data_IF_631771365931
#
_entry.id   IF_631771365931
#
_cell.length_a   1.000
_cell.length_b   1.000
_cell.length_c   1.000
_cell.angle_alpha   90.00
_cell.angle_beta   90.00
_cell.angle_gamma   90.00
#
_symmetry.space_group_name_H-M   'P 1'
#
loop_
_entity.id
_entity.type
_entity.pdbx_description
1 polymer ?
#
# COMPACT_ATOMS: atom_id res chain seq x y z
N UNK A 1 -50.67 -30.44 51.56
CA UNK A 1 -50.51 -28.80 51.87
C UNK A 1 -49.75 -27.80 50.72
N UNK A 2 -50.84 -26.69 50.70
CA UNK A 2 -50.53 -25.14 50.17
C UNK A 2 -49.67 -24.79 49.01
N UNK A 3 -49.97 -24.25 48.24
CA UNK A 3 -49.40 -23.31 47.37
C UNK A 3 -48.64 -22.45 48.05
N UNK A 4 -47.82 -21.92 46.76
CA UNK A 4 -46.88 -20.78 47.14
C UNK A 4 -45.33 -20.57 46.30
N UNK A 5 -45.26 -19.63 45.12
CA UNK A 5 -45.59 -18.45 44.76
C UNK A 5 -44.32 -18.19 43.53
N UNK A 6 -44.81 -17.53 42.32
CA UNK A 6 -43.92 -16.95 41.70
C UNK A 6 -43.51 -16.03 42.24
N UNK A 7 -41.92 -15.72 41.75
CA UNK A 7 -40.77 -14.87 41.71
C UNK A 7 -39.68 -14.83 40.20
N UNK A 8 -39.87 -14.16 39.15
CA UNK A 8 -39.09 -13.79 38.41
C UNK A 8 -37.81 -13.28 38.96
N UNK A 9 -36.46 -13.70 38.95
CA UNK A 9 -35.06 -13.53 38.63
C UNK A 9 -34.70 -13.78 37.53
N UNK A 10 -34.56 -12.88 36.28
CA UNK A 10 -33.94 -12.61 35.24
C UNK A 10 -32.36 -12.89 35.66
N UNK A 11 -31.48 -13.70 35.25
CA UNK A 11 -30.37 -12.81 35.53
C UNK A 11 -29.82 -14.27 34.04
N UNK A 12 -28.99 -12.78 33.72
CA UNK A 12 -28.13 -12.19 32.51
C UNK A 12 -27.72 -13.97 32.23
N UNK A 13 -27.36 -13.44 30.21
CA UNK A 13 -26.83 -13.44 29.85
C UNK A 13 -24.97 -13.33 30.36
N UNK A 14 -24.15 -14.37 30.16
CA UNK A 14 -22.55 -14.34 30.24
C UNK A 14 -22.42 -15.48 29.64
N UNK A 15 -22.34 -15.80 28.91
CA UNK A 15 -21.42 -16.95 27.68
C UNK A 15 -20.10 -16.23 27.63
N UNK A 16 -19.01 -17.17 28.36
CA UNK A 16 -17.69 -16.86 28.31
C UNK A 16 -17.16 -16.50 27.11
N UNK A 17 -16.93 -15.08 27.55
CA UNK A 17 -16.27 -14.45 26.47
C UNK A 17 -14.74 -14.52 27.26
N UNK A 18 -14.28 -15.41 25.99
CA UNK A 18 -12.92 -15.91 26.51
C UNK A 18 -11.79 -14.22 26.93
N UNK A 19 -11.29 -14.34 27.85
CA UNK A 19 -10.05 -12.86 27.69
C UNK A 19 -8.88 -12.95 26.66
N UNK A 20 -9.16 -12.77 25.73
CA UNK A 20 -8.36 -12.71 24.68
C UNK A 20 -7.13 -11.80 24.94
N UNK A 21 -6.05 -12.20 26.19
CA UNK A 21 -5.33 -11.29 26.99
C UNK A 21 -4.16 -10.96 25.53
N UNK A 22 -4.27 -9.41 24.90
CA UNK A 22 -4.18 -8.88 24.07
C UNK A 22 -2.44 -8.79 23.76
N UNK A 23 -1.92 -9.87 23.08
CA UNK A 23 -0.37 -9.85 22.88
C UNK A 23 0.14 -8.80 23.41
N UNK A 24 1.17 -8.67 23.78
CA UNK A 24 2.36 -8.17 24.91
C UNK A 24 2.91 -7.00 24.02
N UNK A 25 2.46 -7.14 22.95
CA UNK A 25 3.09 -5.77 21.26
C UNK A 25 2.17 -4.66 21.71
N UNK A 26 1.15 -4.89 21.49
CA UNK A 26 -0.11 -3.59 22.09
C UNK A 26 -0.03 -2.85 23.45
N UNK A 27 1.26 -2.75 24.21
CA UNK A 27 1.03 -2.31 25.50
C UNK A 27 1.70 -1.45 25.54
N UNK A 28 1.97 -0.76 24.03
CA UNK A 28 2.26 1.02 23.89
C UNK A 28 1.63 1.29 22.72
N UNK A 29 0.45 2.20 23.57
CA UNK A 29 -0.60 2.64 22.58
C UNK A 29 -0.39 3.89 21.96
N UNK A 30 -0.32 4.02 20.49
CA UNK A 30 -0.45 5.34 19.86
C UNK A 30 -2.15 5.80 20.38
N UNK A 31 -2.13 7.09 20.25
CA UNK A 31 -3.10 7.95 20.86
C UNK A 31 -4.13 7.80 19.64
N UNK A 32 -3.96 7.35 18.33
CA UNK A 32 -5.31 7.18 17.38
C UNK A 32 -5.61 5.73 17.25
N UNK A 33 -6.55 5.41 18.03
CA UNK A 33 -7.25 4.01 17.61
C UNK A 33 -7.72 4.22 16.33
N UNK A 34 -7.35 3.57 15.18
CA UNK A 34 -7.94 3.06 14.34
C UNK A 34 -8.68 1.67 14.29
N UNK A 35 -8.80 1.45 15.14
CA UNK A 35 -9.13 -0.08 15.75
C UNK A 35 -10.75 -0.48 15.66
N UNK A 36 -11.90 0.47 15.83
CA UNK A 36 -12.79 0.55 15.17
C UNK A 36 -13.44 0.59 13.56
N UNK A 37 -12.98 1.14 13.43
CA UNK A 37 -13.10 1.48 11.93
C UNK A 37 -11.97 2.21 10.88
N UNK A 38 -11.14 1.25 10.23
CA UNK A 38 -10.22 1.72 9.54
C UNK A 38 -10.43 2.55 8.55
N UNK A 39 -11.20 3.98 8.31
CA UNK A 39 -11.55 5.19 7.10
C UNK A 39 -10.57 5.57 6.56
N UNK A 40 -10.59 6.24 5.47
CA UNK A 40 -9.44 7.42 4.82
C UNK A 40 -9.13 8.25 5.91
N UNK A 41 -10.05 8.75 6.51
CA UNK A 41 -9.87 9.88 7.52
C UNK A 41 -9.10 9.22 8.63
N UNK A 42 -9.28 8.36 9.35
CA UNK A 42 -8.37 7.51 10.29
C UNK A 42 -6.96 7.08 9.95
N UNK A 43 -7.02 6.92 8.65
CA UNK A 43 -5.70 6.65 8.26
C UNK A 43 -4.74 8.25 7.90
N UNK A 44 -5.80 8.94 7.30
CA UNK A 44 -5.20 10.26 7.35
C UNK A 44 -5.09 11.18 8.12
N UNK A 45 -5.49 10.93 9.79
CA UNK A 45 -4.85 11.57 11.16
C UNK A 45 -3.90 10.85 11.61
N UNK A 46 -4.07 9.03 11.63
CA UNK A 46 -2.47 8.84 11.66
C UNK A 46 -1.36 8.91 10.91
N UNK A 47 -1.41 9.12 9.68
CA UNK A 47 -0.68 9.38 8.60
C UNK A 47 0.07 10.94 9.24
N UNK A 48 -0.81 11.89 9.04
CA UNK A 48 -0.52 12.94 9.72
C UNK A 48 0.36 13.48 11.15
N UNK A 49 -0.08 12.21 12.18
CA UNK A 49 0.35 12.12 13.13
C UNK A 49 2.07 11.43 13.13
N UNK A 50 2.12 10.65 12.78
CA UNK A 50 3.28 9.76 11.99
C UNK A 50 4.20 10.59 10.97
N UNK A 51 4.21 11.57 10.56
CA UNK A 51 4.58 12.71 9.76
C UNK A 51 5.68 13.85 10.78
N UNK A 52 4.51 14.24 11.97
CA UNK A 52 5.19 14.87 12.90
C UNK A 52 6.24 14.40 13.98
N UNK A 53 6.21 12.83 14.24
CA UNK A 53 7.38 12.05 14.52
C UNK A 53 8.41 11.90 13.33
N UNK A 54 8.39 12.14 12.11
CA UNK A 54 9.56 12.24 11.32
C UNK A 54 10.05 13.27 10.88
N UNK A 55 9.63 14.28 10.91
CA UNK A 55 10.32 15.83 10.79
C UNK A 55 11.67 15.97 10.35
N UNK A 56 12.37 15.35 10.99
CA UNK A 56 14.12 15.28 10.73
C UNK A 56 14.69 13.90 10.28
N UNK A 57 13.30 12.95 9.35
CA UNK A 57 13.52 12.41 8.80
C UNK A 57 14.07 12.31 7.21
N UNK A 58 14.98 11.97 6.59
CA UNK A 58 15.69 12.56 4.97
C UNK A 58 14.37 11.91 3.73
N UNK A 59 13.66 10.87 4.94
CA UNK A 59 12.22 10.67 3.82
C UNK A 59 11.02 11.38 4.56
N UNK A 60 11.00 12.78 5.47
CA UNK A 60 9.63 13.10 5.33
C UNK A 60 8.96 13.80 4.58
N UNK A 61 9.66 14.39 3.75
CA UNK A 61 9.57 15.12 2.30
C UNK A 61 8.43 13.82 1.37
N UNK A 62 9.45 13.10 1.08
CA UNK A 62 8.53 12.07 -0.11
C UNK A 62 7.32 11.91 0.56
N UNK A 63 7.38 11.28 2.10
CA UNK A 63 6.14 10.48 2.72
C UNK A 63 5.19 11.87 2.93
N UNK A 64 5.20 13.28 3.11
CA UNK A 64 4.42 14.27 2.79
C UNK A 64 3.68 14.36 1.58
N UNK A 65 4.48 14.07 0.71
CA UNK A 65 4.27 14.43 -1.05
C UNK A 65 3.10 13.20 -1.05
N UNK A 66 3.70 12.17 -0.59
CA UNK A 66 2.37 10.98 -0.74
C UNK A 66 1.01 10.93 0.18
N UNK A 67 1.10 11.58 1.54
CA UNK A 67 0.11 11.90 2.68
C UNK A 67 -0.48 13.09 1.50
N UNK A 68 -0.41 14.27 1.27
CA UNK A 68 -0.88 14.92 0.20
C UNK A 68 -1.51 14.56 -0.99
N UNK A 69 -1.05 13.81 -2.10
CA UNK A 69 -1.48 13.00 -2.53
C UNK A 69 -2.99 12.24 -2.33
N UNK A 70 -2.58 11.74 -1.18
CA UNK A 70 -3.81 10.41 -0.58
C UNK A 70 -4.73 11.31 -0.24
N UNK A 71 -4.73 11.95 0.39
CA UNK A 71 -5.54 13.53 0.67
C UNK A 71 -6.41 13.90 -0.50
N UNK A 72 -5.97 14.57 -1.00
CA UNK A 72 -6.32 15.30 -2.34
C UNK A 72 -7.35 14.13 -2.97
N UNK A 73 -6.93 12.91 -3.37
CA UNK A 73 -7.33 12.48 -4.45
C UNK A 73 -8.75 11.40 -3.56
N UNK A 74 -8.06 11.45 -1.96
CA UNK A 74 -9.36 11.09 -0.79
C UNK A 74 -10.78 11.98 -1.18
N UNK A 75 -10.65 13.44 -1.03
CA UNK A 75 -10.66 14.51 -0.58
C UNK A 75 -11.11 14.41 0.28
N UNK A 76 -9.66 14.59 1.59
CA UNK A 76 -9.56 14.56 3.00
C UNK A 76 -8.82 15.59 3.00
N UNK A 77 -9.43 16.40 4.61
CA UNK A 77 -8.82 17.46 4.43
C UNK A 77 -7.59 17.67 5.08
N UNK A 78 -6.34 18.23 4.47
CA UNK A 78 -5.17 18.10 5.03
C UNK A 78 -4.46 19.69 5.08
N UNK A 79 -3.35 19.61 5.99
CA UNK A 79 -2.96 20.71 6.21
C UNK A 79 -1.35 20.36 6.38
N UNK A 80 -0.31 21.43 5.15
CA UNK A 80 1.07 21.13 5.20
C UNK A 80 1.70 21.08 6.63
N UNK A 81 2.20 20.31 7.38
CA UNK A 81 3.64 20.45 8.06
C UNK A 81 4.18 21.42 8.79
N UNK A 82 4.25 22.04 10.09
CA UNK A 82 4.39 23.34 10.16
C UNK A 82 5.84 23.55 9.57
N UNK A 83 6.62 22.10 10.04
CA UNK A 83 8.11 22.26 9.87
C UNK A 83 8.48 22.54 7.90
N UNK A 84 7.62 22.66 7.11
CA UNK A 84 7.52 23.24 5.55
C UNK A 84 7.24 24.88 5.71
N UNK A 85 8.27 25.14 5.43
CA UNK A 85 7.79 26.72 5.03
C UNK A 85 8.93 26.96 3.55
N UNK A 86 8.18 28.38 2.98
CA UNK A 86 9.16 28.97 1.75
C UNK A 86 8.70 28.40 0.64
N UNK A 87 9.77 27.87 -0.27
CA UNK A 87 10.08 27.48 -0.99
C UNK A 87 9.36 25.50 -1.17
N UNK A 88 9.31 25.54 0.16
CA UNK A 88 8.89 23.87 0.13
C UNK A 88 7.49 23.65 0.44
N UNK A 89 7.07 25.09 0.95
CA UNK A 89 5.49 25.15 1.03
C UNK A 89 5.28 25.58 -0.22
N UNK A 90 5.50 26.24 -0.57
CA UNK A 90 5.11 26.74 -2.52
C UNK A 90 5.26 25.18 -3.12
N UNK A 91 6.18 24.15 -3.05
CA UNK A 91 6.18 22.90 -4.09
C UNK A 91 4.99 22.38 -3.66
N UNK A 92 5.08 21.90 -2.46
CA UNK A 92 3.75 21.19 -1.41
C UNK A 92 2.30 22.01 -2.12
N UNK A 93 2.00 23.25 -2.00
CA UNK A 93 1.04 24.05 -2.79
C UNK A 93 1.07 23.27 -4.09
N UNK A 94 1.91 23.66 -5.14
CA UNK A 94 1.90 23.62 -6.64
C UNK A 94 1.67 22.23 -6.61
N UNK A 95 2.22 21.32 -6.20
CA UNK A 95 1.84 19.90 -6.36
C UNK A 95 0.57 18.91 -5.83
N UNK A 96 -0.26 20.08 -4.80
CA UNK A 96 -1.71 19.61 -4.55
C UNK A 96 -2.88 20.22 -5.75
N UNK A 97 -2.17 21.19 -5.64
CA UNK A 97 -2.94 21.56 -7.00
C UNK A 97 -3.13 20.67 -8.82
N UNK A 98 -1.47 20.03 -8.82
CA UNK A 98 -1.75 19.09 -9.52
C UNK A 98 -2.06 17.79 -9.70
N UNK A 99 -2.28 17.46 -7.99
CA UNK A 99 -2.86 16.32 -7.61
C UNK A 99 -4.57 16.32 -7.86
N UNK A 100 -4.80 17.57 -7.36
CA UNK A 100 -6.51 18.32 -7.23
C UNK A 100 -6.71 18.00 -8.90
N UNK A 101 -6.05 17.69 -9.66
CA UNK A 101 -6.37 18.00 -11.01
C UNK A 101 -7.02 16.38 -11.96
N UNK A 102 -5.66 15.73 -11.42
CA UNK A 102 -6.28 14.07 -11.12
C UNK A 102 -7.93 13.56 -10.36
N UNK A 103 -7.94 14.09 -9.34
CA UNK A 103 -9.26 14.24 -9.26
C UNK A 103 -10.30 14.35 -9.99
N UNK A 104 -10.22 15.58 -10.35
CA UNK A 104 -11.33 16.28 -11.00
C UNK A 104 -11.27 15.59 -12.54
N UNK A 105 -10.65 14.75 -12.90
CA UNK A 105 -10.44 14.23 -14.39
C UNK A 105 -10.13 14.69 -15.47
N UNK A 106 -9.41 15.69 -14.84
CA UNK A 106 -8.09 16.48 -16.05
C UNK A 106 -7.20 16.19 -16.43
N UNK A 107 -6.73 15.11 -16.65
CA UNK A 107 -5.42 14.17 -16.93
C UNK A 107 -4.52 15.26 -17.63
N UNK A 108 -5.13 15.57 -18.96
CA UNK A 108 -4.22 16.57 -20.00
C UNK A 108 -3.75 18.03 -18.94
N UNK A 109 -4.64 18.61 -18.19
CA UNK A 109 -3.98 19.13 -17.51
C UNK A 109 -3.51 19.42 -16.33
N UNK A 110 -3.60 18.15 -15.19
CA UNK A 110 -2.75 17.72 -14.43
C UNK A 110 -1.66 17.31 -14.71
N UNK A 111 -1.33 17.18 -16.17
CA UNK A 111 0.27 16.55 -16.51
C UNK A 111 0.89 18.02 -16.50
N UNK A 112 0.02 19.06 -17.57
CA UNK A 112 0.73 20.26 -17.93
C UNK A 112 1.14 21.03 -16.13
N UNK A 113 0.55 20.77 -15.45
CA UNK A 113 0.58 21.36 -14.06
C UNK A 113 1.94 20.40 -13.49
N UNK A 114 2.10 18.94 -13.46
CA UNK A 114 3.03 18.27 -13.16
C UNK A 114 4.57 18.56 -14.21
N UNK A 115 4.67 18.70 -15.24
CA UNK A 115 5.99 18.98 -16.10
C UNK A 115 6.31 20.30 -15.78
N UNK A 116 5.18 21.28 -14.61
CA UNK A 116 6.04 22.39 -14.71
C UNK A 116 6.56 22.49 -13.04
N UNK A 117 6.29 21.23 -12.60
CA UNK A 117 7.21 21.08 -10.89
C UNK A 117 8.48 21.40 -11.18
N UNK A 118 9.22 22.37 -10.00
CA UNK A 118 10.39 22.64 -10.18
C UNK A 118 11.03 21.92 -9.04
N UNK A 119 10.90 21.14 -7.89
CA UNK A 119 10.54 19.91 -7.06
C UNK A 119 10.66 18.52 -7.91
N UNK A 120 11.99 18.32 -8.11
CA UNK A 120 11.88 16.90 -8.69
C UNK A 120 10.78 15.79 -8.26
N UNK A 121 11.06 15.82 -6.93
CA UNK A 121 9.97 14.84 -5.77
C UNK A 121 8.80 14.66 -6.22
N UNK A 122 8.09 15.84 -5.75
CA UNK A 122 7.01 16.25 -6.53
C UNK A 122 6.39 15.94 -8.05
N UNK A 123 7.30 16.51 -8.73
CA UNK A 123 7.22 16.48 -10.22
C UNK A 123 7.22 14.97 -10.50
N UNK A 124 8.01 13.67 -9.68
CA UNK A 124 8.31 12.30 -10.06
C UNK A 124 6.91 11.79 -9.31
N UNK A 125 6.38 12.08 -8.17
CA UNK A 125 4.86 11.95 -7.91
C UNK A 125 3.71 12.02 -8.50
N UNK A 126 3.72 13.24 -8.74
CA UNK A 126 2.61 14.17 -9.42
C UNK A 126 2.71 13.05 -11.09
N UNK A 127 3.87 12.79 -11.42
CA UNK A 127 3.47 11.50 -12.77
C UNK A 127 3.49 10.33 -12.76
N UNK A 128 3.83 9.74 -11.67
CA UNK A 128 3.56 8.47 -11.39
C UNK A 128 2.25 8.22 -10.90
N UNK A 129 1.26 9.15 -10.20
CA UNK A 129 -0.07 9.14 -10.19
C UNK A 129 -0.86 9.25 -11.33
N UNK A 130 -0.53 10.15 -12.04
CA UNK A 130 -1.09 10.54 -13.24
C UNK A 130 -0.93 9.11 -13.96
N UNK A 131 0.11 8.42 -13.84
CA UNK A 131 0.38 7.48 -15.25
C UNK A 131 -0.72 6.30 -14.35
N UNK A 132 -0.70 5.97 -13.00
CA UNK A 132 -1.83 4.62 -12.45
C UNK A 132 -3.00 5.34 -13.13
N UNK A 133 -3.47 6.81 -12.85
CA UNK A 133 -4.73 6.91 -12.98
C UNK A 133 -5.32 7.29 -14.55
N UNK A 134 -4.56 7.21 -15.52
CA UNK A 134 -4.76 7.22 -16.80
C UNK A 134 -4.72 5.84 -17.27
N UNK A 135 -3.65 5.14 -16.90
CA UNK A 135 -4.33 3.46 -16.45
C UNK A 135 -5.87 2.92 -16.99
N UNK A 136 -6.09 3.39 -15.52
CA UNK A 136 -7.69 3.00 -15.55
C UNK A 136 -8.89 3.75 -16.14
N UNK A 137 -7.97 4.69 -16.90
CA UNK A 137 -8.72 5.56 -17.94
C UNK A 137 -8.81 5.80 -19.30
N UNK A 138 -7.96 4.64 -19.93
CA UNK A 138 -7.09 4.18 -21.46
C UNK A 138 -6.34 5.85 -21.84
N UNK A 139 -6.28 6.68 -20.80
CA UNK A 139 -5.79 8.37 -21.67
C UNK A 139 -4.36 7.81 -22.20
N UNK A 140 -4.72 9.22 -23.00
CA UNK A 140 -3.17 9.28 -24.19
C UNK A 140 -2.47 9.83 -23.22
N UNK A 141 -2.48 10.66 -21.62
CA UNK A 141 -1.36 10.81 -20.76
C UNK A 141 -0.64 9.69 -19.89
N UNK A 142 -1.21 8.62 -20.28
CA UNK A 142 -0.26 7.37 -19.41
C UNK A 142 1.32 7.85 -19.96
N UNK A 143 1.31 7.45 -21.44
CA UNK A 143 2.98 7.32 -21.85
C UNK A 143 3.57 8.64 -22.13
N UNK A 144 3.51 9.98 -22.32
CA UNK A 144 4.34 10.91 -21.96
C UNK A 144 4.51 11.15 -20.23
N UNK A 145 3.64 10.72 -19.31
CA UNK A 145 3.83 10.29 -17.93
C UNK A 145 5.14 9.34 -17.45
N UNK A 146 4.77 7.93 -18.12
CA UNK A 146 5.75 7.23 -18.21
C UNK A 146 7.03 7.20 -18.39
N UNK A 147 7.35 8.27 -19.85
CA UNK A 147 8.40 8.28 -20.58
C UNK A 147 9.20 9.52 -19.80
N UNK A 148 8.27 10.70 -19.35
CA UNK A 148 9.17 11.81 -17.94
C UNK A 148 9.60 10.99 -16.74
N UNK A 149 8.52 10.03 -16.62
CA UNK A 149 9.31 9.71 -15.05
C UNK A 149 10.51 8.57 -15.17
N UNK A 150 10.70 7.54 -16.04
CA UNK A 150 11.63 6.54 -16.83
C UNK A 150 12.66 7.72 -16.74
N UNK A 151 12.57 8.94 -17.02
CA UNK A 151 14.03 9.80 -17.14
C UNK A 151 14.30 10.43 -15.32
N UNK A 152 13.72 10.57 -14.48
CA UNK A 152 13.67 11.87 -13.68
C UNK A 152 13.94 10.60 -12.31
N UNK A 153 13.07 9.60 -12.19
CA UNK A 153 12.86 8.58 -10.82
C UNK A 153 12.73 7.44 -11.69
N UNK A 154 13.19 6.64 -11.62
CA UNK A 154 13.43 4.66 -11.94
C UNK A 154 12.75 4.61 -10.77
N UNK A 155 12.21 4.77 -9.66
CA UNK A 155 11.86 3.41 -8.76
C UNK A 155 10.10 3.63 -8.81
N UNK A 156 10.22 4.82 -9.12
CA UNK A 156 8.79 5.37 -9.29
C UNK A 156 8.15 4.76 -10.70
N UNK A 157 8.84 4.91 -11.45
CA UNK A 157 8.79 4.34 -13.33
C UNK A 157 8.66 2.85 -13.14
N UNK A 158 9.39 1.83 -12.02
CA UNK A 158 9.38 0.23 -11.49
C UNK A 158 7.72 -0.04 -11.27
N UNK A 159 7.57 1.00 -10.00
CA UNK A 159 6.37 0.78 -9.36
C UNK A 159 4.66 1.18 -10.78
N UNK A 160 5.17 2.48 -11.41
CA UNK A 160 3.85 2.01 -12.71
C UNK A 160 4.19 1.22 -13.32
N UNK A 161 5.23 0.38 -13.65
CA UNK A 161 5.15 -0.50 -14.46
C UNK A 161 4.46 -1.62 -13.83
N UNK A 162 4.78 -1.99 -13.08
CA UNK A 162 4.05 -2.86 -11.91
C UNK A 162 2.54 -2.91 -11.67
N UNK A 163 2.21 -1.99 -11.66
CA UNK A 163 0.93 -0.91 -11.62
C UNK A 163 0.03 -1.27 -12.85
N UNK A 164 0.54 -1.32 -14.21
CA UNK A 164 0.39 -1.53 -15.54
C UNK A 164 0.22 -2.79 -15.74
N UNK A 165 1.09 -3.73 -15.61
CA UNK A 165 0.90 -5.17 -15.22
C UNK A 165 -0.44 -5.72 -14.69
N UNK A 166 -0.41 -5.01 -13.45
CA UNK A 166 -1.67 -5.48 -12.57
C UNK A 166 -2.96 -5.06 -13.64
N UNK A 167 -2.96 -4.13 -13.83
CA UNK A 167 -4.63 -3.29 -14.82
C UNK A 167 -4.78 -4.49 -15.92
N UNK A 168 -3.76 -5.01 -16.43
CA UNK A 168 -3.27 -5.59 -17.80
C UNK A 168 -3.97 -6.78 -17.47
N UNK A 169 -3.29 -7.29 -16.53
CA UNK A 169 -3.62 -9.03 -15.93
C UNK A 169 -5.75 -9.17 -15.64
N UNK A 170 -5.77 -7.79 -15.09
CA UNK A 170 -7.27 -7.78 -14.45
C UNK A 170 -8.22 -7.52 -16.03
N UNK A 171 -7.76 -7.00 -17.01
CA UNK A 171 -8.37 -6.74 -17.92
C UNK A 171 -8.10 -7.81 -18.83
N UNK A 172 -7.40 -8.83 -18.32
CA UNK A 172 -7.65 -10.07 -19.20
C UNK A 172 -6.48 -9.68 -20.40
N UNK A 173 -5.38 -8.94 -20.54
CA UNK A 173 -4.85 -8.78 -21.94
C UNK A 173 -3.71 -9.66 -21.39
N UNK A 174 -3.88 -10.65 -21.33
CA UNK A 174 -2.84 -11.55 -21.04
C UNK A 174 -1.49 -11.64 -21.96
N UNK A 175 -1.49 -10.77 -23.10
CA UNK A 175 -0.31 -11.12 -24.35
C UNK A 175 0.31 -9.81 -24.19
N UNK A 176 -0.28 -8.73 -23.79
CA UNK A 176 0.75 -7.39 -22.96
C UNK A 176 0.97 -7.37 -21.73
N UNK A 177 0.49 -8.44 -20.87
CA UNK A 177 0.52 -8.69 -19.34
C UNK A 177 1.75 -9.41 -19.59
N UNK A 178 2.34 -10.20 -20.29
CA UNK A 178 3.45 -11.07 -20.17
C UNK A 178 4.96 -10.71 -21.07
N UNK A 179 4.53 -9.77 -22.12
CA UNK A 179 5.27 -8.93 -22.94
C UNK A 179 5.91 -7.58 -21.64
N UNK A 180 4.83 -7.05 -20.75
CA UNK A 180 5.63 -6.40 -20.44
C UNK A 180 6.29 -7.09 -18.69
N UNK A 181 5.92 -8.01 -18.05
CA UNK A 181 6.15 -8.87 -17.32
C UNK A 181 8.07 -9.20 -17.99
N UNK A 182 8.04 -9.31 -19.04
CA UNK A 182 9.15 -9.75 -19.53
C UNK A 182 10.16 -8.50 -19.49
N UNK A 183 9.44 -7.39 -20.04
CA UNK A 183 10.14 -6.53 -19.95
C UNK A 183 10.72 -5.89 -18.49
N UNK A 184 10.08 -6.21 -17.91
CA UNK A 184 10.28 -5.36 -16.43
C UNK A 184 11.40 -6.36 -15.83
N UNK A 185 11.05 -7.65 -16.38
CA UNK A 185 12.02 -8.90 -15.36
C UNK A 185 13.62 -8.25 -16.36
N UNK A 186 13.67 -8.02 -17.75
CA UNK A 186 14.76 -7.65 -18.31
C UNK A 186 15.46 -6.74 -17.89
N UNK A 187 14.67 -5.83 -17.58
CA UNK A 187 15.00 -4.19 -17.26
C UNK A 187 15.67 -4.65 -15.98
N UNK A 188 15.39 -5.24 -14.90
CA UNK A 188 15.94 -5.43 -13.80
C UNK A 188 17.40 -6.15 -13.81
N UNK A 189 17.17 -7.23 -14.59
CA UNK A 189 18.16 -8.04 -14.77
C UNK A 189 19.43 -8.05 -15.37
N UNK A 190 19.64 -6.76 -15.98
CA UNK A 190 20.55 -5.87 -16.70
C UNK A 190 21.65 -4.80 -16.08
N UNK A 191 20.72 -4.88 -14.38
CA UNK A 191 21.47 -3.57 -13.89
C UNK A 191 21.96 -3.44 -12.24
N UNK A 192 21.31 -5.02 -11.42
CA UNK A 192 21.49 -4.74 -9.78
C UNK A 192 21.94 -6.13 -9.22
N UNK A 193 22.43 -6.54 -8.13
CA UNK A 193 22.66 -7.44 -7.25
C UNK A 193 20.99 -7.43 -6.75
N UNK A 194 20.59 -6.71 -6.18
CA UNK A 194 18.88 -5.85 -5.56
C UNK A 194 17.86 -6.57 -5.93
N UNK A 195 18.03 -6.96 -7.18
CA UNK A 195 16.71 -8.00 -7.86
C UNK A 195 15.42 -8.34 -7.30
N UNK A 196 15.69 -8.72 -6.11
CA UNK A 196 14.64 -9.07 -5.24
C UNK A 196 12.91 -8.33 -5.00
N UNK A 197 12.98 -6.89 -5.37
CA UNK A 197 12.14 -6.21 -4.54
C UNK A 197 11.32 -6.13 -6.05
N UNK A 198 11.75 -5.76 -6.92
CA UNK A 198 11.30 -5.51 -8.17
C UNK A 198 10.35 -6.58 -8.58
N UNK A 199 11.01 -8.11 -8.77
CA UNK A 199 10.42 -9.21 -9.23
C UNK A 199 9.59 -9.72 -7.75
N UNK A 200 9.49 -9.53 -6.54
CA UNK A 200 8.93 -10.02 -5.84
C UNK A 200 7.43 -8.91 -6.29
N UNK A 201 7.06 -7.93 -6.23
CA UNK A 201 6.19 -7.28 -6.97
C UNK A 201 5.47 -7.31 -7.89
N UNK A 202 5.98 -7.94 -8.67
CA UNK A 202 5.50 -9.04 -10.08
C UNK A 202 5.09 -9.80 -9.32
N UNK A 203 5.64 -10.95 -8.73
CA UNK A 203 5.22 -12.15 -8.33
C UNK A 203 4.00 -11.64 -7.24
N UNK A 204 3.90 -10.84 -6.08
CA UNK A 204 3.04 -10.69 -5.59
C UNK A 204 1.47 -10.32 -6.62
N UNK A 205 1.93 -9.13 -7.79
CA UNK A 205 1.04 -9.29 -8.98
C UNK A 205 0.33 -10.43 -9.17
N UNK A 206 1.12 -10.97 -9.46
CA UNK A 206 0.60 -12.16 -10.08
C UNK A 206 -0.64 -13.20 -9.19
N UNK A 207 0.16 -13.07 -8.07
CA UNK A 207 -0.57 -13.52 -6.72
C UNK A 207 -2.06 -13.11 -6.34
N UNK A 208 -2.15 -12.02 -6.39
CA UNK A 208 -3.51 -10.95 -5.99
C UNK A 208 -4.29 -11.13 -7.61
N UNK A 209 -3.90 -11.18 -8.57
CA UNK A 209 -4.88 -11.40 -9.81
C UNK A 209 -5.02 -12.61 -10.21
N UNK A 210 -4.87 -13.64 -9.63
CA UNK A 210 -5.12 -15.55 -9.44
C UNK A 210 -4.33 -15.97 -10.67
N UNK A 211 -2.98 -15.78 -11.30
CA UNK A 211 -2.45 -15.87 -12.06
C UNK A 211 -1.71 -17.20 -11.50
N UNK A 212 -1.68 -18.04 -10.76
CA UNK A 212 -1.18 -18.72 -9.71
C UNK A 212 -0.12 -19.97 -10.69
N UNK A 213 -0.92 -20.30 -11.67
CA UNK A 213 0.06 -21.60 -12.81
C UNK A 213 1.32 -20.82 -12.95
N UNK A 214 1.21 -19.37 -13.62
CA UNK A 214 2.42 -19.06 -14.30
C UNK A 214 3.27 -18.22 -13.09
N UNK A 215 2.92 -17.91 -11.78
CA UNK A 215 3.13 -17.58 -10.77
C UNK A 215 4.28 -18.59 -10.54
N UNK A 216 4.10 -19.82 -10.33
CA UNK A 216 4.86 -20.83 -9.83
C UNK A 216 5.93 -21.16 -10.79
N UNK A 217 5.60 -21.44 -12.13
CA UNK A 217 6.33 -22.06 -13.26
C UNK A 217 7.15 -20.67 -13.68
N UNK A 218 6.98 -19.43 -13.17
CA UNK A 218 7.94 -18.60 -13.10
C UNK A 218 9.32 -18.36 -12.43
N UNK A 219 8.38 -18.03 -11.48
CA UNK A 219 9.40 -17.85 -9.61
C UNK A 219 10.38 -19.35 -9.94
N UNK A 220 9.85 -20.55 -10.19
CA UNK A 220 10.81 -21.97 -10.35
C UNK A 220 11.94 -21.28 -11.35
N UNK A 221 11.99 -20.92 -12.41
CA UNK A 221 12.64 -20.53 -13.37
C UNK A 221 13.48 -19.43 -13.37
N UNK A 222 13.61 -18.79 -12.30
CA UNK A 222 13.97 -17.87 -11.71
C UNK A 222 16.11 -18.26 -11.43
N UNK A 223 16.36 -16.91 -12.24
CA UNK A 223 18.18 -17.84 -11.52
C UNK A 223 18.03 -17.80 -10.03
N UNK A 224 19.09 -18.54 -9.80
CA UNK A 224 19.62 -18.46 -8.55
C UNK A 224 20.18 -17.35 -7.70
N UNK A 225 20.98 -16.49 -8.22
CA UNK A 225 20.94 -15.24 -7.49
C UNK A 225 20.22 -14.50 -7.02
N UNK A 226 18.96 -15.01 -7.29
CA UNK A 226 17.35 -14.33 -7.00
C UNK A 226 17.29 -14.88 -5.62
N UNK A 227 17.61 -14.84 -4.67
CA UNK A 227 17.91 -15.87 -3.75
C UNK A 227 16.55 -15.45 -2.70
N UNK A 228 16.15 -14.35 -2.75
CA UNK A 228 15.63 -13.59 -1.59
C UNK A 228 13.83 -14.15 -2.33
N UNK A 229 13.44 -14.64 -3.15
CA UNK A 229 12.47 -14.85 -4.00
C UNK A 229 11.94 -16.43 -3.29
N UNK A 230 13.17 -17.20 -3.85
CA UNK A 230 12.80 -18.90 -3.35
C UNK A 230 13.47 -18.87 -1.52
N UNK A 231 14.08 -18.24 -0.90
CA UNK A 231 13.90 -18.37 0.50
C UNK A 231 14.16 -16.63 1.03
N UNK A 232 13.02 -17.35 2.35
CA UNK A 232 13.41 -15.57 3.52
C UNK A 232 12.15 -15.33 3.28
N UNK A 233 12.02 -13.94 3.33
CA UNK A 233 10.86 -13.25 4.19
C UNK A 233 9.77 -13.07 2.92
N UNK A 234 10.38 -12.45 1.65
CA UNK A 234 9.62 -12.51 0.34
C UNK A 234 9.35 -13.95 -0.01
N UNK A 235 9.71 -15.23 0.12
CA UNK A 235 9.09 -16.29 0.42
C UNK A 235 7.98 -16.60 0.59
N UNK A 236 8.08 -15.97 2.24
CA UNK A 236 7.03 -16.19 3.73
C UNK A 236 5.81 -15.12 2.95
N UNK A 237 5.98 -14.14 2.17
CA UNK A 237 5.08 -13.03 1.95
C UNK A 237 4.07 -13.77 1.15
N UNK A 238 5.04 -13.77 -0.12
CA UNK A 238 4.65 -14.44 -1.87
C UNK A 238 3.65 -16.03 -1.03
N UNK A 239 4.11 -17.05 -0.59
CA UNK A 239 3.06 -18.19 0.04
C UNK A 239 2.41 -17.75 1.10
N UNK A 240 2.35 -16.50 1.88
CA UNK A 240 1.03 -16.23 2.30
C UNK A 240 -0.03 -15.37 1.69
N UNK A 241 0.32 -14.97 0.78
CA UNK A 241 -0.41 -14.06 -0.50
C UNK A 241 -1.17 -15.54 -1.46
N UNK A 242 -0.34 -16.33 -2.22
CA UNK A 242 -1.20 -17.28 -2.35
C UNK A 242 -2.18 -18.17 -1.24
N UNK A 243 -1.86 -18.65 -0.15
CA UNK A 243 -2.90 -19.23 0.23
C UNK A 243 -3.98 -18.27 0.71
N UNK A 244 -3.75 -17.17 0.99
CA UNK A 244 -5.16 -15.88 1.32
C UNK A 244 -6.25 -16.24 -0.02
N UNK A 245 -5.21 -16.53 -1.15
CA UNK A 245 -5.70 -16.02 -2.80
C UNK A 245 -6.56 -17.52 -2.68
N UNK A 246 -6.03 -18.13 -2.38
CA UNK A 246 -6.52 -19.64 -2.14
C UNK A 246 -8.19 -19.91 -0.82
N UNK A 247 -8.26 -18.86 -0.43
CA UNK A 247 -9.23 -18.89 0.76
C UNK A 247 -8.59 -18.96 1.99
N UNK A 248 -7.47 -19.13 2.38
CA UNK A 248 -6.71 -19.39 3.33
C UNK A 248 -6.53 -18.26 4.14
N UNK A 249 -6.49 -17.47 5.07
CA UNK A 249 -6.12 -16.15 5.63
C UNK A 249 -5.30 -16.83 6.48
N UNK A 250 -3.72 -16.24 6.35
CA UNK A 250 -2.23 -16.41 6.86
C UNK A 250 -2.87 -16.44 8.45
N UNK A 251 -2.20 -16.57 9.65
CA UNK A 251 -2.56 -16.76 10.24
C UNK A 251 -0.81 -16.03 11.34
N UNK A 252 -1.61 -15.68 12.36
CA UNK A 252 -0.46 -14.05 12.96
C UNK A 252 1.06 -15.13 13.01
N UNK A 253 1.61 -16.46 13.38
CA UNK A 253 2.53 -17.24 13.40
C UNK A 253 3.04 -16.89 12.05
N UNK A 254 2.14 -17.08 10.91
CA UNK A 254 2.79 -17.03 9.38
C UNK A 254 3.19 -15.86 9.14
N UNK A 255 2.49 -14.77 9.40
CA UNK A 255 3.36 -12.99 9.34
C UNK A 255 4.18 -12.53 10.17
N UNK A 256 4.38 -13.21 11.46
CA UNK A 256 5.07 -13.07 12.49
C UNK A 256 6.05 -14.13 12.36
N UNK A 257 6.26 -15.03 11.16
CA UNK A 257 7.67 -15.50 10.99
C UNK A 257 8.53 -14.60 9.64
N UNK A 258 7.87 -13.77 9.26
CA UNK A 258 8.47 -12.24 8.32
C UNK A 258 9.48 -11.70 9.66
N UNK A 259 10.30 -11.68 9.29
CA UNK A 259 12.10 -10.91 10.42
C UNK A 259 11.79 -10.00 9.85
N UNK A 260 12.18 -9.21 8.39
CA UNK A 260 12.35 -8.09 7.95
C UNK A 260 11.07 -7.10 8.43
N UNK A 261 10.78 -6.13 8.98
CA UNK A 261 9.54 -5.44 9.93
C UNK A 261 8.66 -4.68 8.68
N UNK A 262 9.53 -4.42 7.29
CA UNK A 262 9.22 -3.46 5.93
C UNK A 262 8.45 -4.79 5.23
N UNK A 263 8.90 -5.49 5.06
CA UNK A 263 8.45 -6.93 4.29
C UNK A 263 7.00 -7.16 5.12
N UNK A 264 7.15 -7.47 6.88
CA UNK A 264 5.92 -7.50 7.57
C UNK A 264 4.71 -6.96 7.07
N UNK A 265 4.95 -5.32 7.59
CA UNK A 265 4.75 -4.28 7.61
C UNK A 265 3.49 -4.27 6.05
N UNK A 266 4.72 -4.75 5.06
CA UNK A 266 3.95 -4.64 3.56
C UNK A 266 3.17 -5.59 3.16
N UNK A 267 2.99 -6.97 3.59
CA UNK A 267 2.53 -7.89 3.85
C UNK A 267 1.06 -7.37 4.33
N UNK A 268 0.71 -6.85 5.23
CA UNK A 268 -0.43 -6.51 5.58
C UNK A 268 -1.35 -5.91 4.50
N UNK A 269 -0.67 -5.04 4.23
CA UNK A 269 -0.91 -3.90 2.43
C UNK A 269 -1.55 -4.74 1.68
N UNK A 270 -0.78 -5.75 1.51
CA UNK A 270 -0.86 -6.60 0.03
C UNK A 270 -2.02 -7.06 0.40
N UNK A 271 -2.16 -8.10 1.62
CA UNK A 271 -2.83 -8.90 2.15
C UNK A 271 -4.43 -8.22 1.21
N UNK A 272 -4.37 -6.59 1.99
CA UNK A 272 -5.55 -5.80 2.37
C UNK A 272 -5.93 -6.00 0.89
N UNK A 273 -4.99 -5.29 -0.02
CA UNK A 273 -5.36 -5.23 -1.60
C UNK A 273 -6.21 -6.69 -2.38
N UNK A 274 -5.55 -7.50 -1.54
CA UNK A 274 -5.38 -9.05 -2.30
C UNK A 274 -7.48 -9.44 -1.73
N UNK A 275 -7.87 -8.89 -0.64
CA UNK A 275 -8.82 -9.16 0.12
C UNK A 275 -10.16 -8.28 -0.33
N UNK A 276 -9.97 -6.70 -0.52
CA UNK A 276 -10.24 -5.63 -1.83
C UNK A 276 -10.56 -6.47 -3.54
N UNK A 277 -10.16 -6.84 -3.91
CA UNK A 277 -10.05 -7.83 -4.90
C UNK A 277 -11.00 -9.17 -5.05
N UNK A 278 -10.89 -9.66 -4.09
CA UNK A 278 -11.69 -11.13 -3.80
C UNK A 278 -13.20 -10.40 -3.39
N UNK A 279 -13.00 -8.88 -2.97
CA UNK A 279 -14.41 -8.72 -2.19
C UNK A 279 -14.98 -8.91 -0.90
N UNK A 280 -13.68 -9.49 -0.12
CA UNK A 280 -13.73 -10.13 1.20
C UNK A 280 -13.64 -8.52 2.29
N UNK A 281 -14.19 -7.61 2.32
CA UNK A 281 -14.17 -6.63 3.03
C UNK A 281 -13.86 -6.65 4.80
N UNK A 282 -14.17 -7.48 5.15
CA UNK A 282 -13.79 -7.92 6.50
C UNK A 282 -12.57 -7.79 6.49
N UNK A 283 -11.75 -8.68 5.77
CA UNK A 283 -10.52 -9.19 6.06
C UNK A 283 -9.51 -8.35 5.18
N UNK A 284 -10.12 -7.66 4.32
CA UNK A 284 -9.76 -6.17 3.97
C UNK A 284 -9.36 -5.25 5.34
N UNK A 285 -10.61 -4.91 5.82
CA UNK A 285 -10.99 -3.70 7.00
C UNK A 285 -9.65 -4.27 8.34
N UNK A 286 -9.39 -5.49 8.47
CA UNK A 286 -8.73 -6.27 9.47
C UNK A 286 -7.04 -5.99 9.32
N UNK A 287 -6.70 -6.69 7.60
CA UNK A 287 -5.63 -6.28 7.10
C UNK A 287 -4.76 -4.97 7.51
N UNK A 288 -5.74 -4.03 6.77
CA UNK A 288 -4.93 -2.35 7.34
C UNK A 288 -5.19 -2.08 8.47
N UNK A 289 -6.22 -2.75 9.17
CA UNK A 289 -6.12 -2.22 10.87
C UNK A 289 -4.85 -3.11 11.30
N UNK A 290 -4.18 -3.99 11.05
CA UNK A 290 -3.57 -4.96 11.68
C UNK A 290 -1.86 -4.03 11.07
N UNK A 291 -2.35 -3.43 10.02
CA UNK A 291 -0.60 -2.77 9.46
C UNK A 291 -0.95 -1.53 10.16
N UNK A 292 -2.09 -0.84 10.34
CA UNK A 292 -2.08 0.57 11.06
C UNK A 292 -1.31 0.04 12.70
N UNK A 293 -2.17 -0.59 13.39
CA UNK A 293 -1.12 -1.12 14.57
C UNK A 293 0.21 -1.58 14.46
N UNK A 294 0.90 -2.55 13.92
CA UNK A 294 2.18 -2.38 13.71
C UNK A 294 2.97 -1.25 13.00
N UNK A 295 2.57 -0.64 12.39
CA UNK A 295 2.92 0.43 12.11
C UNK A 295 3.57 1.89 13.17
N UNK A 296 2.68 1.25 14.01
CA UNK A 296 3.04 2.18 15.58
C UNK A 296 3.36 2.10 16.46
N UNK A 297 3.66 0.57 16.23
CA UNK A 297 4.36 -0.06 17.28
C UNK A 297 5.72 1.12 17.95
N UNK A 298 6.28 1.11 19.22
CA UNK A 298 7.21 1.64 19.88
C UNK A 298 8.28 0.60 19.00
N UNK A 299 8.39 -0.45 18.90
CA UNK A 299 9.53 -1.14 18.39
C UNK A 299 9.57 -1.16 17.28
N UNK A 300 8.60 -0.43 16.32
CA UNK A 300 9.25 -0.48 14.28
C UNK A 300 10.59 0.38 14.82
N UNK A 301 11.14 -0.16 13.88
CA UNK A 301 12.83 0.68 13.47
C UNK A 301 12.76 1.29 11.94
N UNK A 302 11.69 1.10 11.37
CA UNK A 302 11.08 1.52 10.27
C UNK A 302 10.74 2.87 10.05
N UNK A 303 11.63 3.88 9.50
CA UNK A 303 10.70 4.97 9.26
C UNK A 303 9.20 5.12 9.36
N UNK A 304 8.83 6.30 10.33
CA UNK A 304 7.62 6.89 10.11
C UNK A 304 6.97 7.04 9.01
N UNK A 305 8.03 8.04 8.06
CA UNK A 305 7.58 8.47 6.91
C UNK A 305 7.18 7.26 6.02
N UNK A 306 8.10 6.40 6.25
CA UNK A 306 8.19 5.30 4.68
C UNK A 306 6.80 4.94 5.34
N UNK A 307 6.62 4.39 6.77
CA UNK A 307 5.04 3.94 7.05
C UNK A 307 3.96 4.77 6.49
N UNK A 308 4.02 6.24 6.56
CA UNK A 308 3.06 6.81 5.77
C UNK A 308 3.11 6.68 4.31
N UNK A 309 4.29 6.69 3.80
CA UNK A 309 4.11 6.88 1.95
C UNK A 309 3.10 5.08 1.90
N UNK A 310 3.53 4.31 2.37
CA UNK A 310 2.67 2.80 1.81
C UNK A 310 1.23 3.04 2.42
N UNK A 311 1.14 3.32 3.71
CA UNK A 311 -0.79 3.84 4.04
C UNK A 311 -1.48 4.51 2.91
N UNK A 312 -0.45 5.52 2.48
CA UNK A 312 -1.26 6.47 1.50
C UNK A 312 -1.21 5.98 0.25
N UNK A 313 -0.22 5.38 -0.25
CA UNK A 313 -0.34 4.23 -1.69
C UNK A 313 -1.61 3.63 -1.56
N UNK A 314 -1.92 2.74 -0.19
CA UNK A 314 -3.29 2.26 0.14
C UNK A 314 -4.41 2.75 -0.07
N UNK A 315 -4.15 4.03 0.64
CA UNK A 315 -5.89 4.70 0.08
C UNK A 315 -5.70 5.21 -0.90
N UNK A 316 -4.69 5.54 -1.84
CA UNK A 316 -4.91 6.32 -3.38
C UNK A 316 -5.71 5.14 -4.37
N UNK A 317 -5.00 3.84 -3.88
CA UNK A 317 -5.48 2.58 -5.02
C UNK A 317 -6.62 2.24 -4.72
N UNK A 318 -7.30 2.08 -3.49
CA UNK A 318 -9.07 1.99 -3.54
C UNK A 318 -10.05 2.59 -4.33
N UNK A 319 -9.59 3.32 -5.12
CA UNK A 319 -10.61 4.06 -6.13
C UNK A 319 -9.99 3.66 -7.34
N UNK A 320 -8.53 3.53 -7.51
CA UNK A 320 -8.53 3.31 -9.12
C UNK A 320 -8.31 1.68 -9.58
N UNK A 321 -9.10 1.42 -9.37
CA UNK A 321 -9.03 -0.62 -9.83
C UNK A 321 -10.54 -0.90 -9.96
#
# INVERSE_FOLDING_TARGET
MRLAALLCISALAAGCAVKREEPQWLKEVSKVECSASVTPECISVLSKQLLEQSEHSPFAWRGTLFFVAASELRNVPWQAPAAFEGAERNALSAYADAIKQIRTGTLDKALQAALKLDDPEAKSLALYFISIKGLSQNSGTTTPALEELARIDQDLYRMAMTSRLESLLHAGDLERAYALRKYIVRTASMSDPNLGPDLNDVALVYARTGMLADLGDWVQRLPEKIVDLKVGDEEKLRTAMVNASLGKPPGVAELGSIKRQETRFTAYLELARLYRLLGNGIYEKKAIQDAALYGQMASMTLDRAIVVEYLSLMLVESKAL
#
